data_IF_074154759514
#
_entry.id   IF_074154759514
#
_cell.length_a   1.000
_cell.length_b   1.000
_cell.length_c   1.000
_cell.angle_alpha   90.00
_cell.angle_beta   90.00
_cell.angle_gamma   90.00
#
_symmetry.space_group_name_H-M   'P 1'
#
loop_
_entity.id
_entity.type
_entity.pdbx_description
1 polymer ?
#
# COMPACT_ATOMS: atom_id res chain seq x y z
N UNK A 1 -4.00 -17.67 6.57
CA UNK A 1 -4.11 -15.65 7.04
C UNK A 1 -4.55 -14.85 5.63
N UNK A 2 -4.82 -14.24 5.45
CA UNK A 2 -5.51 -13.29 4.29
C UNK A 2 -4.44 -12.88 3.40
N UNK A 3 -4.19 -13.31 1.86
CA UNK A 3 -3.22 -12.60 0.96
C UNK A 3 -3.84 -11.37 0.71
N UNK A 4 -2.49 -10.04 0.77
CA UNK A 4 -3.32 -8.88 0.33
C UNK A 4 -1.94 -8.11 -0.98
N UNK A 5 -2.36 -7.68 -1.65
CA UNK A 5 -2.05 -7.06 -2.77
C UNK A 5 -1.91 -5.63 -2.78
N UNK A 6 -0.56 -5.13 -2.54
CA UNK A 6 -0.41 -3.94 -1.99
C UNK A 6 0.56 -3.05 -3.23
N UNK A 7 -0.33 -1.80 -3.92
CA UNK A 7 0.57 -1.54 -4.73
C UNK A 7 0.74 0.10 -4.48
N UNK A 8 1.66 0.59 -4.92
CA UNK A 8 2.50 1.64 -4.57
C UNK A 8 2.75 2.33 -5.83
N UNK A 9 2.01 3.43 -6.11
CA UNK A 9 2.15 5.00 -6.92
C UNK A 9 2.73 5.92 -6.65
N UNK A 10 3.79 6.54 -7.54
CA UNK A 10 4.14 8.41 -7.46
C UNK A 10 3.06 9.02 -7.85
N UNK A 11 3.75 10.38 -8.04
CA UNK A 11 2.69 11.85 -7.71
C UNK A 11 2.18 11.42 -9.66
N UNK A 12 2.83 10.73 -10.39
CA UNK A 12 2.25 10.55 -11.65
C UNK A 12 1.34 9.40 -11.97
N UNK A 13 0.70 8.84 -11.16
CA UNK A 13 0.31 7.81 -10.59
C UNK A 13 0.58 6.74 -11.89
N UNK A 14 1.64 6.38 -11.66
CA UNK A 14 2.47 4.96 -11.86
C UNK A 14 3.10 4.30 -11.19
N UNK A 15 2.42 3.24 -11.20
CA UNK A 15 3.16 2.09 -10.94
C UNK A 15 4.79 1.73 -10.11
N UNK A 16 5.40 2.04 -9.07
CA UNK A 16 6.63 2.27 -8.66
C UNK A 16 7.06 0.87 -8.20
N UNK A 17 6.32 -0.31 -7.25
CA UNK A 17 6.32 -0.97 -6.98
C UNK A 17 5.11 -2.02 -6.21
N UNK A 18 4.95 -3.22 -5.94
CA UNK A 18 3.95 -3.72 -6.18
C UNK A 18 4.67 -5.23 -5.19
N UNK A 19 3.54 -5.53 -4.16
CA UNK A 19 4.38 -6.98 -3.59
C UNK A 19 2.73 -7.58 -2.94
N UNK A 20 3.00 -9.14 -2.59
CA UNK A 20 2.05 -9.79 -2.08
C UNK A 20 2.32 -9.80 -0.44
N UNK A 21 1.33 -9.36 0.73
CA UNK A 21 1.71 -9.81 1.96
C UNK A 21 0.56 -10.33 2.63
N UNK A 22 1.17 -11.35 3.55
CA UNK A 22 0.52 -11.84 4.38
C UNK A 22 0.54 -11.75 5.44
N UNK A 23 -0.84 -11.13 6.09
CA UNK A 23 -1.05 -10.31 7.08
C UNK A 23 -2.61 -10.78 7.84
N UNK A 24 -2.66 -11.06 9.15
CA UNK A 24 -3.81 -10.94 9.94
C UNK A 24 -5.09 -10.57 9.86
N UNK A 25 -4.94 -9.22 8.97
CA UNK A 25 -5.96 -8.27 8.89
C UNK A 25 -5.71 -7.21 7.89
N UNK A 26 -6.80 -6.26 7.45
CA UNK A 26 -6.85 -5.28 6.56
C UNK A 26 -5.89 -4.07 7.49
N UNK A 27 -6.03 -3.92 8.78
CA UNK A 27 -5.66 -3.08 9.37
C UNK A 27 -3.90 -2.94 9.58
N UNK A 28 -3.50 -4.26 9.80
CA UNK A 28 -2.12 -4.62 10.10
C UNK A 28 -1.72 -4.44 8.67
N UNK A 29 -2.07 -4.57 7.45
CA UNK A 29 -1.64 -4.99 6.06
C UNK A 29 -1.36 -3.49 5.86
N UNK A 30 -2.17 -2.50 6.12
CA UNK A 30 -2.19 -1.24 5.62
C UNK A 30 -1.07 -0.20 6.47
N UNK A 31 -0.91 -0.81 7.84
CA UNK A 31 0.29 0.04 8.59
C UNK A 31 1.66 -0.71 8.18
N UNK A 32 1.70 -1.92 7.77
CA UNK A 32 2.66 -2.88 7.25
C UNK A 32 3.44 -1.72 5.80
N UNK A 33 1.86 -1.40 5.00
CA UNK A 33 2.51 -0.99 3.67
C UNK A 33 2.95 0.31 3.73
N UNK A 34 2.38 1.09 4.82
CA UNK A 34 2.51 2.65 5.11
C UNK A 34 3.90 2.72 5.61
N UNK A 35 4.72 1.87 6.41
CA UNK A 35 5.97 1.74 6.74
C UNK A 35 6.57 1.10 5.78
N UNK A 36 6.65 0.22 5.07
CA UNK A 36 7.27 -0.25 3.71
C UNK A 36 7.49 0.61 2.53
N UNK A 37 6.47 2.03 2.48
CA UNK A 37 6.15 2.47 1.52
C UNK A 37 7.30 2.78 1.16
N UNK A 38 8.11 2.47 -0.65
CA UNK A 38 9.20 3.01 -1.26
C UNK A 38 9.32 4.60 -0.99
N UNK A 39 10.45 5.38 -1.48
CA UNK A 39 10.56 6.96 -1.59
C UNK A 39 10.07 7.33 -3.10
N UNK A 40 9.37 8.68 -2.74
CA UNK A 40 8.27 8.41 -3.82
C UNK A 40 6.92 8.10 -4.10
N UNK A 41 6.86 6.93 -3.27
CA UNK A 41 5.16 6.69 -3.21
C UNK A 41 4.68 7.58 -2.69
N UNK A 42 3.46 8.58 -3.27
CA UNK A 42 2.32 8.85 -2.86
C UNK A 42 1.34 8.09 -2.53
N UNK A 43 0.50 7.62 -2.81
CA UNK A 43 -0.48 6.19 -3.07
C UNK A 43 -0.01 4.73 -3.09
N UNK A 44 -1.17 4.06 -2.22
CA UNK A 44 -1.13 2.70 -1.83
C UNK A 44 -2.21 2.63 -2.49
N UNK A 45 -2.32 1.12 -3.01
CA UNK A 45 -3.64 0.41 -2.70
C UNK A 45 -3.88 -0.79 -2.27
N UNK A 46 -4.53 -1.31 -1.86
CA UNK A 46 -4.40 -2.56 -1.32
C UNK A 46 -5.43 -3.28 -1.75
N UNK A 47 -5.45 -4.65 -2.48
CA UNK A 47 -6.13 -5.29 -3.12
C UNK A 47 -6.06 -6.87 -2.51
N UNK A 48 -7.45 -7.45 -2.13
CA UNK A 48 -7.32 -8.91 -2.31
C UNK A 48 -6.88 -9.75 -3.82
N UNK A 49 -6.69 -10.73 -3.28
CA UNK A 49 -6.30 -12.17 -4.15
C UNK A 49 -7.39 -11.59 -5.93
N UNK A 50 -8.49 -11.70 -5.70
CA UNK A 50 -9.55 -11.54 -6.64
C UNK A 50 -9.49 -10.52 -7.13
N UNK A 51 -8.61 -9.19 -7.25
CA UNK A 51 -8.59 -7.81 -7.53
C UNK A 51 -9.60 -6.70 -7.26
N UNK A 52 -10.16 -7.60 -6.33
CA UNK A 52 -11.00 -6.41 -5.27
C UNK A 52 -9.91 -5.60 -4.37
N UNK A 53 -10.48 -3.74 -4.35
CA UNK A 53 -10.11 -2.87 -4.00
C UNK A 53 -10.40 -2.59 -2.87
N UNK A 54 -9.95 -3.03 -1.81
CA UNK A 54 -10.45 -2.85 0.09
C UNK A 54 -9.83 -1.79 0.39
N UNK A 55 -8.83 -1.15 0.35
CA UNK A 55 -8.34 0.34 0.56
C UNK A 55 -7.33 1.17 -0.42
N UNK A 56 -7.47 2.47 -0.13
CA UNK A 56 -6.58 3.39 -1.00
C UNK A 56 -6.05 3.83 -0.10
N UNK A 57 -5.02 4.54 -0.12
CA UNK A 57 -4.25 5.23 0.94
C UNK A 57 -3.91 6.59 0.40
N UNK A 58 -3.40 7.64 0.91
CA UNK A 58 -2.56 8.87 0.66
C UNK A 58 -1.36 8.89 1.34
N UNK A 59 -0.43 8.98 0.68
CA UNK A 59 1.33 9.22 1.71
C UNK A 59 1.00 10.62 1.69
N UNK A 60 0.55 11.39 2.59
CA UNK A 60 0.70 12.45 2.87
C UNK A 60 1.87 12.81 3.65
N UNK A 61 2.81 14.03 2.64
CA UNK A 61 4.24 13.98 3.07
C UNK A 61 4.71 14.40 4.29
N UNK A 62 3.62 14.05 5.00
CA UNK A 62 3.98 14.61 6.80
C UNK A 62 5.15 13.90 7.38
N UNK A 63 6.26 13.81 6.53
CA UNK A 63 7.40 13.06 7.70
C UNK A 63 8.22 14.98 7.87
N UNK A 64 7.54 15.60 8.42
CA UNK A 64 8.57 17.04 9.12
C UNK A 64 9.30 16.30 10.61
N UNK A 65 10.52 16.13 10.38
CA UNK A 65 10.96 16.08 11.63
C UNK A 65 12.63 16.54 10.76
#
# INVERSE_FOLDING_TARGET
MPTYQVTYFNAKHAVIDSEAIFMKSLTNAKRSAEHHAPEGAILIEIRDLMDQMLSRMTLDDSCED
#
